data_IF_836014617534
#
_entry.id   IF_836014617534
#
_cell.length_a   1.000
_cell.length_b   1.000
_cell.length_c   1.000
_cell.angle_alpha   90.00
_cell.angle_beta   90.00
_cell.angle_gamma   90.00
#
_symmetry.space_group_name_H-M   'P 1'
#
loop_
_entity.id
_entity.type
_entity.pdbx_description
1 polymer ?
#
# COMPACT_ATOMS: atom_id res chain seq x y z
N UNK A 1 -1.31 -9.43 21.39
CA UNK A 1 -1.45 -7.67 20.99
C UNK A 1 -2.13 -8.55 19.09
N UNK A 2 -3.22 -7.89 19.04
CA UNK A 2 -4.28 -8.10 17.77
C UNK A 2 -3.56 -8.06 16.84
N UNK A 3 -3.31 -8.81 15.70
CA UNK A 3 -2.34 -8.28 14.58
C UNK A 3 -3.20 -8.05 13.45
N UNK A 4 -3.36 -7.08 13.22
CA UNK A 4 -4.28 -6.08 12.03
C UNK A 4 -4.77 -7.23 10.91
N UNK A 5 -5.65 -7.27 10.99
CA UNK A 5 -6.41 -8.00 9.66
C UNK A 5 -5.47 -7.38 8.13
N UNK A 6 -5.05 -8.30 7.19
CA UNK A 6 -4.96 -7.93 5.91
C UNK A 6 -6.20 -7.55 5.30
N UNK A 7 -6.29 -6.71 4.44
CA UNK A 7 -7.50 -6.16 3.84
C UNK A 7 -6.95 -7.12 2.07
N UNK A 8 -7.89 -7.34 1.91
CA UNK A 8 -8.15 -8.11 0.64
C UNK A 8 -7.78 -7.22 -0.44
N UNK A 9 -7.02 -7.71 -1.73
CA UNK A 9 -6.69 -7.21 -3.23
C UNK A 9 -5.51 -6.67 -3.56
N UNK A 10 -4.43 -6.38 -2.45
CA UNK A 10 -2.93 -5.48 -2.77
C UNK A 10 -2.00 -6.02 -2.10
N UNK A 11 -1.45 -7.45 -2.62
CA UNK A 11 -0.33 -8.22 -2.12
C UNK A 11 0.84 -6.56 -1.67
N UNK A 12 1.44 -7.14 -0.75
CA UNK A 12 2.79 -6.76 -0.47
C UNK A 12 3.92 -6.44 -1.51
N UNK A 13 4.22 -5.38 -1.05
CA UNK A 13 5.57 -5.37 -2.41
C UNK A 13 7.13 -4.76 -1.78
N UNK A 14 8.18 -5.24 -2.04
CA UNK A 14 9.39 -5.33 -1.96
C UNK A 14 10.00 -3.88 -1.93
N UNK A 15 10.00 -3.50 -1.28
CA UNK A 15 11.04 -1.84 -1.17
C UNK A 15 12.28 -1.81 -1.54
N UNK A 16 12.69 -0.97 -2.59
CA UNK A 16 14.30 -1.07 -3.04
C UNK A 16 14.75 0.41 -1.96
N UNK A 17 16.40 -0.01 -2.05
CA UNK A 17 16.52 0.32 -0.76
C UNK A 17 16.50 1.84 -0.59
N UNK A 18 16.14 2.88 -1.30
CA UNK A 18 15.28 4.17 -1.17
C UNK A 18 14.46 4.31 -0.32
N UNK A 19 13.53 3.61 0.24
CA UNK A 19 12.34 3.40 0.17
C UNK A 19 12.18 2.58 1.72
N UNK A 20 13.57 1.55 1.79
CA UNK A 20 14.24 1.23 2.86
C UNK A 20 13.98 2.16 3.96
N UNK A 21 14.65 3.20 3.71
CA UNK A 21 15.79 4.42 4.01
C UNK A 21 14.60 5.31 4.98
N UNK A 22 13.65 5.61 3.59
CA UNK A 22 12.87 6.64 4.10
C UNK A 22 11.81 5.56 5.40
N UNK A 23 11.67 4.47 5.05
CA UNK A 23 10.49 4.06 6.36
C UNK A 23 11.16 3.50 7.20
N UNK A 24 12.21 3.41 7.58
CA UNK A 24 13.16 3.00 8.93
C UNK A 24 13.66 1.90 9.15
N UNK A 25 13.84 1.01 7.95
CA UNK A 25 14.10 -0.04 7.56
C UNK A 25 13.43 -1.38 7.01
N UNK A 26 12.26 -0.75 6.87
CA UNK A 26 11.70 -1.85 6.57
C UNK A 26 11.70 -2.59 4.86
N UNK A 27 11.64 -3.68 4.60
CA UNK A 27 11.65 -4.39 3.30
C UNK A 27 10.78 -4.52 2.65
N UNK A 28 9.71 -4.73 3.22
CA UNK A 28 8.31 -4.79 2.50
C UNK A 28 7.20 -3.93 3.04
N UNK A 29 6.32 -3.44 1.52
CA UNK A 29 4.89 -2.87 2.89
C UNK A 29 3.96 -2.71 0.99
N UNK A 30 2.74 -2.37 1.88
CA UNK A 30 2.08 -2.02 0.75
C UNK A 30 2.13 -0.55 0.26
N UNK A 31 2.08 -0.66 -1.44
CA UNK A 31 2.13 0.95 -1.85
C UNK A 31 1.03 2.17 -1.00
N UNK A 32 0.07 1.29 -0.74
CA UNK A 32 -1.07 2.43 -0.48
C UNK A 32 -0.33 2.75 1.07
N UNK A 33 0.18 2.11 2.09
CA UNK A 33 0.34 2.57 3.51
C UNK A 33 1.95 3.39 3.30
N UNK A 34 2.81 3.17 2.01
CA UNK A 34 3.70 4.00 1.79
C UNK A 34 3.75 5.01 1.39
N UNK A 35 2.24 5.11 0.96
CA UNK A 35 1.77 6.88 0.03
C UNK A 35 1.10 7.37 1.12
N UNK A 36 0.44 6.80 2.35
CA UNK A 36 -0.02 7.42 3.83
C UNK A 36 1.14 8.08 4.47
N UNK A 37 2.37 7.11 4.92
CA UNK A 37 3.71 7.53 5.29
C UNK A 37 4.00 8.81 4.66
N UNK A 38 4.05 9.07 3.23
CA UNK A 38 5.22 10.13 2.62
C UNK A 38 3.82 11.30 3.11
N UNK A 39 2.36 11.10 2.60
CA UNK A 39 1.54 12.37 3.51
C UNK A 39 1.98 12.98 4.29
N UNK A 40 1.96 12.03 5.55
CA UNK A 40 1.94 12.14 6.80
C UNK A 40 3.19 13.17 7.45
N UNK A 41 4.10 12.72 6.55
CA UNK A 41 5.65 13.25 6.52
C UNK A 41 5.22 14.79 5.71
N UNK A 42 4.48 14.77 4.97
CA UNK A 42 4.61 15.86 3.89
C UNK A 42 3.64 16.98 4.69
N UNK A 43 2.87 16.60 5.15
CA UNK A 43 2.21 16.71 6.54
C UNK A 43 2.31 17.92 7.69
N UNK A 44 3.29 16.84 8.33
CA UNK A 44 3.88 17.19 9.68
C UNK A 44 4.90 18.18 9.28
N UNK A 45 5.31 18.53 8.57
CA UNK A 45 6.88 19.65 7.83
C UNK A 45 6.13 20.38 7.21
N UNK A 46 4.98 20.78 6.95
CA UNK A 46 3.95 21.86 6.39
C UNK A 46 4.95 22.13 4.69
N UNK A 47 5.19 20.77 4.15
CA UNK A 47 5.57 20.31 3.30
C UNK A 47 4.63 20.97 1.46
N UNK A 48 3.25 21.69 1.83
CA UNK A 48 2.81 21.80 0.85
C UNK A 48 3.14 23.07 0.60
N UNK A 49 3.08 23.34 -0.55
CA UNK A 49 3.01 24.69 -1.74
C UNK A 49 1.90 26.00 -0.37
N UNK A 50 1.78 26.83 0.07
CA UNK A 50 0.73 27.44 0.46
C UNK A 50 -0.31 28.18 -0.77
N UNK A 51 0.75 28.18 -1.84
CA UNK A 51 -0.23 28.68 -3.15
C UNK A 51 -0.78 28.06 -3.99
N UNK A 52 -0.37 27.08 -4.15
CA UNK A 52 -1.14 25.60 -4.51
C UNK A 52 -0.80 24.60 -3.95
N UNK A 53 -1.57 24.05 -3.48
CA UNK A 53 -1.63 22.71 -2.62
C UNK A 53 -1.13 21.24 -3.38
N UNK A 54 -1.22 21.18 -4.57
CA UNK A 54 -1.47 20.21 -5.18
C UNK A 54 0.43 19.89 -5.67
N UNK A 55 1.42 21.16 -5.20
CA UNK A 55 2.38 20.58 -5.28
C UNK A 55 3.33 20.48 -4.00
N UNK A 56 4.32 19.61 -3.75
CA UNK A 56 4.87 19.56 -2.75
C UNK A 56 6.44 19.73 -2.82
N UNK A 57 6.95 20.37 -1.69
CA UNK A 57 8.35 20.74 -1.67
C UNK A 57 9.23 19.47 -1.30
N UNK A 58 10.12 18.89 -1.62
CA UNK A 58 11.29 18.30 -1.52
C UNK A 58 11.81 18.33 -0.65
N UNK A 59 12.17 17.77 0.65
CA UNK A 59 13.08 18.01 2.06
C UNK A 59 13.78 16.99 1.63
N UNK A 60 15.00 16.91 2.85
CA UNK A 60 15.86 16.46 2.53
C UNK A 60 15.75 14.61 2.73
N UNK A 61 14.40 14.64 3.38
CA UNK A 61 13.94 12.88 3.56
C UNK A 61 13.28 12.30 2.15
N UNK A 62 12.75 13.19 1.34
CA UNK A 62 11.86 13.01 0.48
C UNK A 62 12.81 13.36 -0.59
N UNK A 63 13.92 13.60 -0.93
CA UNK A 63 15.07 13.45 -2.06
C UNK A 63 15.53 12.49 -1.98
N UNK A 64 15.40 11.79 -1.38
CA UNK A 64 16.06 9.63 -1.15
C UNK A 64 15.29 9.42 -2.33
N UNK A 65 13.96 9.63 -2.52
CA UNK A 65 12.70 9.42 -3.48
C UNK A 65 12.45 10.07 -4.51
N UNK A 66 12.75 11.85 -4.72
CA UNK A 66 12.46 12.10 -5.58
C UNK A 66 14.26 12.74 -6.01
N UNK A 67 15.25 11.80 -6.53
CA UNK A 67 15.96 12.51 -6.81
C UNK A 67 16.13 13.74 -7.38
N UNK A 68 16.88 14.66 -7.44
CA UNK A 68 17.00 15.87 -8.37
C UNK A 68 15.88 16.68 -8.74
N UNK A 69 14.65 16.82 -7.76
CA UNK A 69 13.47 17.27 -7.65
C UNK A 69 13.17 18.06 -6.45
N UNK A 70 13.36 19.72 -6.63
CA UNK A 70 12.82 20.33 -5.71
C UNK A 70 11.37 20.56 -5.43
N UNK A 71 10.51 20.04 -6.55
CA UNK A 71 9.37 20.24 -5.72
C UNK A 71 8.76 19.13 -7.31
N UNK A 72 7.70 18.68 -5.98
CA UNK A 72 6.59 17.53 -6.74
C UNK A 72 5.54 17.69 -7.18
N UNK A 73 4.74 17.30 -8.08
CA UNK A 73 3.27 17.35 -8.54
C UNK A 73 2.46 16.13 -7.55
N UNK A 74 1.25 16.13 -6.70
CA UNK A 74 0.62 15.39 -6.15
C UNK A 74 0.17 13.87 -7.03
N UNK A 75 -0.24 14.11 -8.65
CA UNK A 75 -0.89 13.29 -9.40
C UNK A 75 0.78 12.52 -10.10
N UNK A 76 2.25 13.28 -9.91
CA UNK A 76 3.30 12.86 -10.49
C UNK A 76 3.83 11.80 -9.13
N UNK A 77 3.40 11.96 -8.28
CA UNK A 77 4.30 11.29 -7.05
C UNK A 77 3.73 9.66 -7.09
N UNK A 78 2.87 9.36 -7.70
CA UNK A 78 2.63 7.56 -7.62
C UNK A 78 3.52 7.43 -9.11
N UNK A 79 3.79 8.55 -10.17
CA UNK A 79 4.42 7.48 -10.74
C UNK A 79 6.05 7.60 -10.36
N UNK A 80 6.18 8.28 -9.63
CA UNK A 80 7.60 8.41 -9.39
C UNK A 80 8.09 7.62 -8.50
N UNK A 81 6.99 7.31 -7.27
CA UNK A 81 7.04 6.18 -6.32
C UNK A 81 6.89 4.45 -7.07
N UNK A 82 6.54 4.85 -8.34
CA UNK A 82 6.26 3.06 -8.51
C UNK A 82 7.69 2.69 -9.45
N UNK A 83 8.82 3.23 -9.06
CA UNK A 83 9.87 3.07 -9.57
C UNK A 83 11.29 2.54 -8.52
N UNK A 84 10.40 2.89 -7.10
CA UNK A 84 11.33 2.51 -5.84
C UNK A 84 10.64 0.99 -5.25
N UNK A 85 9.44 0.36 -6.05
CA UNK A 85 8.86 -0.39 -5.68
C UNK A 85 9.56 -2.26 -6.65
N UNK A 86 9.81 -2.97 -5.99
CA UNK A 86 10.07 -4.52 -6.64
C UNK A 86 8.76 -4.96 -7.08
N UNK A 87 9.49 -6.25 -7.70
CA UNK A 87 8.27 -7.24 -8.03
C UNK A 87 7.31 -7.34 -6.66
N UNK A 88 6.12 -8.14 -7.12
CA UNK A 88 4.98 -8.10 -5.93
C UNK A 88 5.56 -9.52 -5.24
N UNK A 89 4.88 -9.29 -4.56
CA UNK A 89 5.21 -11.05 -3.44
C UNK A 89 3.73 -11.28 -3.74
N UNK A 90 3.66 -12.68 -3.89
CA UNK A 90 2.01 -13.47 -4.11
C UNK A 90 1.07 -13.00 -5.33
N UNK A 91 1.53 -13.28 -6.58
CA UNK A 91 0.43 -14.07 -7.69
C UNK A 91 0.87 -15.25 -7.14
N UNK A 92 0.44 -15.89 -6.38
CA UNK A 92 0.02 -17.37 -5.79
C UNK A 92 -1.65 -16.84 -5.80
N UNK A 93 -2.05 -17.18 -6.68
CA UNK A 93 -3.96 -17.40 -6.36
C UNK A 93 -3.71 -18.68 -5.99
N UNK A 94 -3.89 -18.60 -4.91
CA UNK A 94 -4.18 -20.08 -4.21
C UNK A 94 -6.15 -20.35 -5.21
N UNK A 95 -6.25 -20.96 -6.14
CA UNK A 95 -7.91 -21.19 -6.14
C UNK A 95 -8.17 -21.85 -4.86
N UNK A 96 -8.80 -21.56 -3.89
CA UNK A 96 -9.37 -22.19 -2.68
C UNK A 96 -10.22 -22.85 -3.38
N UNK A 97 -10.39 -24.13 -3.70
CA UNK A 97 -11.52 -24.78 -4.31
C UNK A 97 -12.60 -24.68 -3.30
N UNK A 98 -13.89 -24.17 -3.79
CA UNK A 98 -15.03 -24.40 -2.77
C UNK A 98 -15.42 -25.76 -2.57
N UNK A 99 -15.14 -25.90 -1.10
CA UNK A 99 -15.94 -26.97 -0.38
C UNK A 99 -17.13 -26.22 -0.61
N UNK A 100 -17.95 -27.66 -1.59
CA UNK A 100 -19.46 -27.85 -1.62
C UNK A 100 -19.30 -28.83 0.08
N UNK A 101 -20.04 -27.48 0.93
CA UNK A 101 -20.30 -28.50 1.92
C UNK A 101 -21.77 -28.85 1.99
N UNK A 102 -21.92 -29.78 1.90
CA UNK A 102 -22.53 -30.85 1.89
C UNK A 102 -24.63 -30.25 3.10
N UNK A 103 -25.46 -29.85 3.09
CA UNK A 103 -26.33 -29.82 3.46
C UNK A 103 -27.72 -30.62 2.91
N UNK A 104 -27.13 -31.83 3.95
CA UNK A 104 -28.75 -32.72 4.01
C UNK A 104 -29.79 -32.02 4.39
N UNK A 105 -30.88 -32.25 3.59
CA UNK A 105 -32.19 -32.06 4.19
C UNK A 105 -32.94 -32.88 4.67
N UNK A 106 -33.26 -32.73 5.84
CA UNK A 106 -33.94 -33.44 7.01
C UNK A 106 -35.51 -32.87 7.18
N UNK A 107 -36.23 -34.23 7.55
CA UNK A 107 -37.13 -34.21 7.73
C UNK A 107 -39.06 -34.44 7.17
N UNK A 108 -39.09 -35.66 6.84
CA UNK A 108 -40.42 -35.71 7.85
C UNK A 108 -41.94 -35.43 6.84
N UNK A 109 -43.11 -36.95 6.48
CA UNK A 109 -43.33 -37.17 7.31
C UNK A 109 -44.76 -37.24 7.83
N UNK A 110 -45.82 -37.33 7.28
CA UNK A 110 -47.42 -37.49 7.23
C UNK A 110 -48.65 -37.51 6.46
N UNK A 111 -49.22 -37.93 6.24
CA UNK A 111 -50.21 -39.13 5.99
C UNK A 111 -51.76 -37.38 5.59
N UNK A 112 -52.35 -37.34 4.76
CA UNK A 112 -53.58 -38.24 5.08
C UNK A 112 -54.23 -38.66 3.43
#
# INVERSE_FOLDING_TARGET
APVKKASKGWGETYLKPSLVEFTGGLTQMKRSDVVKMIWAHVKANDLQDPKDKRHIFVDDRLKILFPGKKRIHMFSMNKDLSKHFGERVGSVVYDEPAEDDEEEESGGGGTE
#
